data_IF_543296339954
#
_entry.id   IF_543296339954
#
_cell.length_a   1.000
_cell.length_b   1.000
_cell.length_c   1.000
_cell.angle_alpha   90.00
_cell.angle_beta   90.00
_cell.angle_gamma   90.00
#
_symmetry.space_group_name_H-M   'P 1'
#
loop_
_entity.id
_entity.type
_entity.pdbx_description
1 polymer ?
#
# COMPACT_ATOMS: atom_id res chain seq x y z
N UNK A 1 0.16 -55.25 12.55
CA UNK A 1 1.30 -54.75 13.95
C UNK A 1 0.94 -53.09 14.07
N UNK A 2 1.36 -52.66 15.65
CA UNK A 2 1.36 -51.26 15.58
C UNK A 2 0.35 -50.31 14.79
N UNK A 3 -0.81 -50.24 15.69
CA UNK A 3 -1.04 -48.62 16.46
C UNK A 3 -0.59 -47.43 16.51
N UNK A 4 -1.48 -46.51 16.45
CA UNK A 4 -2.66 -46.14 17.76
C UNK A 4 -3.43 -45.18 17.09
N UNK A 5 -4.73 -45.14 17.51
CA UNK A 5 -5.82 -44.05 17.55
C UNK A 5 -5.50 -42.78 18.31
N UNK A 6 -6.47 -41.91 18.35
CA UNK A 6 -7.13 -40.91 18.95
C UNK A 6 -6.16 -40.26 20.39
N UNK A 7 -5.90 -39.17 20.68
CA UNK A 7 -6.40 -38.30 21.69
C UNK A 7 -6.26 -36.48 21.11
N UNK A 8 -7.12 -35.64 21.61
CA UNK A 8 -8.20 -35.18 22.26
C UNK A 8 -9.03 -34.15 22.17
N UNK A 9 -10.20 -34.49 21.59
CA UNK A 9 -11.54 -33.24 21.36
C UNK A 9 -12.41 -33.05 22.78
N UNK A 10 -11.74 -32.55 23.87
CA UNK A 10 -12.14 -31.98 24.94
C UNK A 10 -11.71 -30.33 25.40
N UNK A 11 -12.40 -29.23 24.08
CA UNK A 11 -12.32 -27.48 24.69
C UNK A 11 -13.33 -27.43 25.57
N UNK A 12 -13.31 -27.10 26.49
CA UNK A 12 -14.48 -27.02 27.79
C UNK A 12 -14.47 -25.75 28.46
N UNK A 13 -14.17 -24.64 27.79
CA UNK A 13 -14.04 -22.94 28.45
C UNK A 13 -14.82 -22.75 28.19
N UNK A 14 -15.89 -21.57 28.96
CA UNK A 14 -16.77 -20.93 28.54
C UNK A 14 -16.89 -19.81 28.19
N UNK A 15 -17.03 -19.28 26.80
CA UNK A 15 -16.78 -18.12 26.35
C UNK A 15 -17.90 -17.09 26.44
N UNK A 16 -18.49 -17.06 27.55
CA UNK A 16 -20.12 -16.04 27.85
C UNK A 16 -19.53 -14.84 29.13
N UNK A 17 -18.08 -15.02 29.67
CA UNK A 17 -18.00 -13.92 30.73
C UNK A 17 -17.39 -12.93 29.99
N UNK A 18 -16.65 -12.85 29.15
CA UNK A 18 -15.60 -11.98 28.46
C UNK A 18 -16.38 -10.80 27.76
N UNK A 19 -17.54 -10.76 27.77
CA UNK A 19 -18.19 -10.13 27.16
C UNK A 19 -19.52 -9.29 28.02
N UNK A 20 -18.86 -8.54 29.07
CA UNK A 20 -20.10 -7.78 29.63
C UNK A 20 -19.13 -6.53 29.74
N UNK A 21 -19.72 -5.24 29.88
CA UNK A 21 -18.89 -3.69 30.00
C UNK A 21 -19.87 -2.76 31.04
N UNK A 22 -19.74 -2.46 31.66
CA UNK A 22 -20.36 -0.97 31.49
C UNK A 22 -19.84 0.23 31.81
N UNK A 23 -20.00 1.47 30.92
CA UNK A 23 -19.70 2.61 31.19
C UNK A 23 -19.02 4.00 30.93
N UNK A 24 -19.64 4.59 29.90
CA UNK A 24 -18.66 5.29 29.60
C UNK A 24 -18.48 6.69 29.89
N UNK A 25 -17.40 7.01 29.58
CA UNK A 25 -16.86 8.74 30.10
C UNK A 25 -16.47 9.29 28.75
N UNK A 26 -17.22 10.58 28.34
CA UNK A 26 -17.14 11.42 27.37
C UNK A 26 -15.42 12.06 27.05
N UNK A 27 -14.72 11.37 26.53
CA UNK A 27 -13.19 12.02 25.92
C UNK A 27 -13.42 12.14 24.39
N UNK A 28 -13.87 13.11 24.29
CA UNK A 28 -13.24 13.77 23.14
C UNK A 28 -11.85 14.45 22.31
N UNK A 29 -11.02 13.96 21.86
CA UNK A 29 -9.82 13.84 21.42
C UNK A 29 -9.78 13.68 20.15
N UNK A 30 -9.91 14.42 19.60
CA UNK A 30 -9.22 14.39 18.05
C UNK A 30 -8.02 13.77 17.21
N UNK A 31 -8.05 13.01 16.05
CA UNK A 31 -6.81 12.27 15.82
C UNK A 31 -6.02 13.39 15.00
N UNK A 32 -5.50 14.77 15.84
CA UNK A 32 -4.71 15.30 14.76
C UNK A 32 -3.51 15.83 15.79
N UNK A 33 -2.44 15.02 15.79
CA UNK A 33 -0.92 14.94 16.49
C UNK A 33 -0.50 13.92 16.79
N UNK A 34 -0.50 12.86 16.90
CA UNK A 34 -0.21 11.49 16.78
C UNK A 34 1.34 11.33 16.23
N UNK A 35 1.61 12.26 15.58
CA UNK A 35 2.83 11.87 14.42
C UNK A 35 4.13 12.99 14.85
N UNK A 36 3.56 13.89 15.78
CA UNK A 36 5.32 14.87 16.29
C UNK A 36 6.26 14.04 17.14
N UNK A 37 5.69 13.27 17.99
CA UNK A 37 6.27 12.79 19.30
C UNK A 37 7.55 11.20 18.65
N UNK A 38 7.42 10.95 17.11
CA UNK A 38 8.46 9.99 16.79
C UNK A 38 9.75 10.69 16.16
N UNK A 39 9.88 11.95 15.78
CA UNK A 39 10.68 12.52 14.70
C UNK A 39 11.71 12.80 15.38
N UNK A 40 12.01 13.07 16.69
CA UNK A 40 13.14 13.62 17.39
C UNK A 40 14.35 12.25 18.05
N UNK A 41 13.71 10.96 17.59
CA UNK A 41 14.87 9.83 18.37
C UNK A 41 15.33 8.96 17.23
N UNK A 42 15.50 9.56 15.74
CA UNK A 42 16.75 9.13 14.72
C UNK A 42 17.65 10.08 14.64
N UNK A 43 18.82 10.73 15.57
CA UNK A 43 20.04 11.99 15.45
C UNK A 43 20.88 10.70 15.29
N UNK A 44 20.85 9.70 14.33
CA UNK A 44 22.34 9.04 13.92
C UNK A 44 23.72 10.39 13.76
N UNK A 45 24.64 10.06 14.68
CA UNK A 45 25.58 10.80 14.26
C UNK A 45 26.83 10.52 13.41
N UNK A 46 26.83 11.39 12.13
CA UNK A 46 27.92 11.10 11.20
C UNK A 46 29.28 11.92 11.52
N UNK A 47 30.12 11.10 11.05
CA UNK A 47 31.58 11.30 11.53
C UNK A 47 31.86 12.74 10.29
N UNK A 48 32.70 13.55 11.67
CA UNK A 48 33.47 14.34 11.14
C UNK A 48 34.26 14.70 10.05
N UNK A 49 33.95 15.37 9.35
CA UNK A 49 34.81 15.84 7.68
C UNK A 49 35.83 16.81 8.34
N UNK A 50 37.16 16.67 7.59
CA UNK A 50 38.24 17.29 7.90
C UNK A 50 38.89 18.33 7.18
N UNK A 51 39.11 19.48 7.70
CA UNK A 51 39.07 20.69 7.09
C UNK A 51 40.13 21.33 5.65
N UNK A 52 39.16 22.09 5.23
CA UNK A 52 39.85 22.30 3.69
C UNK A 52 40.98 23.38 3.56
N UNK A 53 41.76 23.27 2.23
CA UNK A 53 43.13 23.99 1.64
C UNK A 53 42.40 24.96 0.98
N UNK A 54 43.12 26.06 0.30
CA UNK A 54 42.20 27.02 -0.71
C UNK A 54 42.29 27.23 -2.13
N UNK A 55 41.33 27.75 -2.78
CA UNK A 55 40.97 28.20 -3.67
C UNK A 55 42.42 28.88 -4.83
N UNK A 56 42.75 28.16 -6.48
CA UNK A 56 43.11 29.67 -7.41
C UNK A 56 41.89 30.55 -8.19
N UNK A 57 42.08 31.34 -8.81
CA UNK A 57 41.27 32.16 -8.88
C UNK A 57 40.80 31.71 -11.07
N UNK A 58 39.91 33.05 -11.06
CA UNK A 58 39.07 32.47 -12.69
C UNK A 58 39.61 33.27 -13.72
N UNK A 59 39.71 32.75 -15.49
CA UNK A 59 38.93 32.87 -16.43
C UNK A 59 39.63 34.19 -17.29
N UNK A 60 39.63 34.63 -18.38
CA UNK A 60 38.97 34.52 -19.71
C UNK A 60 39.25 33.74 -20.72
N UNK A 61 38.50 34.34 -22.00
CA UNK A 61 38.04 33.39 -22.78
C UNK A 61 38.68 33.51 -24.38
N UNK A 62 37.89 33.00 -25.08
CA UNK A 62 37.38 32.96 -26.63
C UNK A 62 38.67 32.27 -27.14
N UNK A 63 38.75 31.36 -28.37
CA UNK A 63 38.85 31.75 -30.14
C UNK A 63 37.77 30.42 -30.63
N UNK A 64 37.73 30.81 -31.91
CA UNK A 64 36.94 29.40 -32.93
C UNK A 64 37.74 29.24 -34.21
N UNK A 65 37.50 28.17 -34.57
CA UNK A 65 37.60 28.14 -36.29
C UNK A 65 36.77 26.79 -36.99
N UNK A 66 36.42 26.65 -37.60
CA UNK A 66 35.47 25.40 -37.86
C UNK A 66 36.00 24.81 -39.51
N UNK A 67 35.34 23.40 -39.78
CA UNK A 67 34.86 23.07 -40.97
C UNK A 67 35.90 21.89 -41.79
N UNK A 68 35.32 20.66 -41.78
CA UNK A 68 35.46 19.86 -43.28
C UNK A 68 34.28 19.04 -43.19
N UNK A 69 34.28 19.05 -44.70
CA UNK A 69 32.99 18.35 -45.21
C UNK A 69 33.17 16.47 -45.51
N UNK A 70 32.15 16.12 -45.92
CA UNK A 70 32.04 15.10 -46.50
C UNK A 70 30.64 14.65 -47.58
N UNK A 71 30.18 13.95 -48.51
CA UNK A 71 28.88 14.81 -48.79
C UNK A 71 27.92 13.38 -49.72
N UNK A 72 26.58 13.60 -49.81
CA UNK A 72 25.75 12.98 -50.02
C UNK A 72 25.65 11.11 -51.06
N UNK A 73 24.97 10.27 -51.13
CA UNK A 73 24.36 9.69 -52.22
C UNK A 73 23.05 8.42 -51.51
N UNK A 74 22.35 8.05 -52.02
CA UNK A 74 21.65 8.01 -53.20
C UNK A 74 20.73 6.94 -53.15
N UNK A 75 19.62 6.81 -53.64
CA UNK A 75 18.44 6.13 -54.11
C UNK A 75 17.19 5.00 -53.37
N UNK A 76 15.85 5.55 -53.20
CA UNK A 76 14.97 5.10 -53.67
C UNK A 76 14.04 3.89 -52.44
N UNK A 77 12.76 3.54 -52.72
CA UNK A 77 11.76 2.45 -52.06
C UNK A 77 11.08 1.46 -52.97
N UNK A 78 10.06 1.05 -52.30
CA UNK A 78 8.94 0.20 -52.75
C UNK A 78 8.79 -1.29 -52.56
N UNK A 79 7.73 -2.18 -51.88
CA UNK A 79 7.06 -3.20 -51.90
C UNK A 79 5.63 -2.94 -51.68
N UNK A 80 4.27 -3.22 -52.43
CA UNK A 80 2.85 -3.07 -51.91
C UNK A 80 2.54 -4.80 -51.99
N UNK A 81 1.92 -4.82 -50.88
CA UNK A 81 1.04 -5.94 -50.55
C UNK A 81 -0.28 -6.21 -50.29
N UNK A 82 -1.11 -5.37 -51.22
CA UNK A 82 -2.35 -5.79 -51.31
C UNK A 82 -3.32 -7.30 -51.22
N UNK A 83 -3.90 -7.07 -49.24
CA UNK A 83 -4.72 -8.53 -49.49
C UNK A 83 -6.43 -8.55 -49.06
N UNK A 84 -7.10 -8.73 -49.45
CA UNK A 84 -8.62 -8.77 -49.31
C UNK A 84 -8.90 -9.72 -48.65
N UNK A 85 -9.72 -9.60 -47.62
CA UNK A 85 -10.11 -10.82 -46.74
C UNK A 85 -11.41 -10.08 -45.89
N UNK A 86 -12.48 -11.12 -46.01
CA UNK A 86 -13.96 -10.66 -45.72
C UNK A 86 -14.37 -10.72 -44.28
N UNK A 87 -14.78 -9.80 -43.90
CA UNK A 87 -16.25 -9.64 -43.30
C UNK A 87 -16.10 -10.45 -41.99
N UNK A 88 -16.24 -10.33 -40.44
CA UNK A 88 -16.75 -10.84 -39.49
C UNK A 88 -16.84 -9.61 -39.27
N UNK A 89 -18.20 -10.00 -38.09
CA UNK A 89 -18.83 -8.95 -37.43
C UNK A 89 -18.74 -9.05 -35.90
N UNK A 90 -17.96 -8.50 -35.35
CA UNK A 90 -17.54 -8.73 -33.48
C UNK A 90 -17.91 -7.56 -33.09
N UNK A 91 -18.72 -7.50 -31.85
CA UNK A 91 -19.06 -6.54 -30.77
C UNK A 91 -18.89 -5.71 -30.54
N UNK A 92 -18.83 -4.47 -30.47
CA UNK A 92 -17.85 -3.62 -29.40
C UNK A 92 -18.52 -3.41 -28.11
N UNK A 93 -17.98 -4.66 -27.70
CA UNK A 93 -17.21 -3.49 -26.26
C UNK A 93 -16.64 -2.59 -25.98
N UNK A 94 -16.84 -1.31 -25.86
CA UNK A 94 -16.53 0.16 -25.52
C UNK A 94 -15.69 -0.17 -24.30
N UNK A 95 -15.03 -1.03 -24.30
CA UNK A 95 -13.53 -0.47 -23.45
C UNK A 95 -12.67 0.83 -23.75
N UNK A 96 -13.43 1.60 -23.14
CA UNK A 96 -12.68 2.62 -22.69
C UNK A 96 -10.94 2.99 -22.54
N UNK A 97 -9.88 2.67 -22.88
CA UNK A 97 -8.63 2.40 -22.45
C UNK A 97 -8.23 3.92 -22.12
N UNK A 98 -8.65 4.35 -21.35
CA UNK A 98 -8.57 5.80 -20.65
C UNK A 98 -7.01 5.48 -20.27
N UNK A 99 -6.11 6.10 -20.37
CA UNK A 99 -4.66 6.45 -20.54
C UNK A 99 -4.23 6.74 -19.03
N UNK A 100 -5.30 6.65 -18.23
CA UNK A 100 -5.25 6.90 -16.50
C UNK A 100 -4.75 4.91 -16.05
N UNK A 101 -4.37 5.08 -15.03
CA UNK A 101 -4.19 3.60 -14.35
C UNK A 101 -5.61 2.90 -13.40
N UNK A 102 -6.13 2.85 -14.02
CA UNK A 102 -7.39 2.94 -13.23
C UNK A 102 -8.50 2.27 -14.28
N UNK A 103 -9.73 1.00 -14.31
CA UNK A 103 -10.41 0.85 -15.32
C UNK A 103 -11.53 0.60 -14.33
N UNK A 104 -12.75 1.76 -14.34
CA UNK A 104 -14.17 1.34 -13.95
C UNK A 104 -14.63 -0.06 -14.05
N UNK A 105 -15.19 -0.47 -12.60
CA UNK A 105 -15.84 -1.75 -12.80
C UNK A 105 -17.15 -1.67 -13.35
N UNK A 106 -18.27 -2.10 -13.67
CA UNK A 106 -19.57 -1.81 -13.82
C UNK A 106 -20.35 -2.65 -13.20
N UNK A 107 -21.23 -2.16 -13.29
CA UNK A 107 -22.71 -2.88 -12.63
C UNK A 107 -22.78 -4.06 -12.61
N UNK A 108 -22.98 -5.14 -11.75
CA UNK A 108 -22.97 -6.85 -11.99
C UNK A 108 -21.49 -7.68 -12.31
N UNK A 109 -20.30 -6.67 -12.44
CA UNK A 109 -19.22 -7.27 -12.15
C UNK A 109 -18.78 -8.20 -11.22
N UNK A 110 -18.46 -9.09 -11.07
CA UNK A 110 -18.15 -10.34 -10.29
C UNK A 110 -17.29 -9.33 -9.05
N UNK A 111 -16.53 -8.74 -9.81
CA UNK A 111 -15.11 -8.19 -8.36
C UNK A 111 -15.61 -7.18 -7.87
N UNK A 112 -17.00 -6.18 -8.68
CA UNK A 112 -17.45 -4.85 -8.22
C UNK A 112 -18.25 -5.46 -6.71
N UNK A 113 -19.00 -6.52 -7.34
CA UNK A 113 -19.67 -7.32 -5.98
C UNK A 113 -19.31 -7.55 -4.94
N UNK A 114 -17.66 -8.22 -5.10
CA UNK A 114 -16.87 -8.52 -3.68
C UNK A 114 -16.46 -7.41 -3.06
N UNK A 115 -15.94 -6.43 -3.81
CA UNK A 115 -15.31 -5.09 -3.40
C UNK A 115 -16.46 -4.69 -2.59
N UNK A 116 -17.53 -4.36 -2.81
CA UNK A 116 -18.78 -3.67 -2.12
C UNK A 116 -19.07 -4.75 -1.13
N UNK A 117 -18.91 -6.13 -1.10
CA UNK A 117 -19.40 -6.90 0.20
C UNK A 117 -18.08 -6.04 0.86
N UNK A 118 -17.25 -7.04 0.92
CA UNK A 118 -15.74 -6.11 1.44
C UNK A 118 -16.08 -5.14 2.21
N UNK A 119 -16.72 -4.13 1.44
CA UNK A 119 -16.59 -2.76 2.11
C UNK A 119 -17.61 -2.85 2.90
N UNK A 120 -18.84 -3.25 2.61
CA UNK A 120 -19.69 -3.02 3.41
C UNK A 120 -19.71 -3.67 4.82
N UNK A 121 -19.24 -4.97 4.47
CA UNK A 121 -19.14 -5.95 5.84
C UNK A 121 -17.58 -5.67 6.85
N UNK A 122 -17.01 -4.48 6.80
CA UNK A 122 -15.46 -4.19 7.01
C UNK A 122 -16.08 -3.14 7.47
N UNK A 123 -17.19 -2.26 7.36
CA UNK A 123 -17.77 -0.70 7.90
C UNK A 123 -17.20 -0.32 9.56
N UNK A 124 -18.17 -1.63 10.19
CA UNK A 124 -18.20 -1.99 11.54
C UNK A 124 -18.92 -2.29 12.08
N UNK A 125 -19.82 -2.59 13.59
CA UNK A 125 -21.16 -2.86 14.34
C UNK A 125 -22.36 -2.94 13.13
N UNK A 126 -22.46 -1.51 12.93
CA UNK A 126 -23.35 -1.04 11.91
C UNK A 126 -23.28 -1.05 10.27
N UNK A 127 -24.40 -1.76 9.67
CA UNK A 127 -24.47 -1.43 8.28
C UNK A 127 -23.72 -0.07 7.83
N UNK A 128 -22.60 -0.07 6.55
CA UNK A 128 -22.71 1.04 6.33
C UNK A 128 -23.72 2.34 5.59
N UNK A 129 -24.09 3.21 6.37
CA UNK A 129 -25.24 3.74 6.29
C UNK A 129 -25.61 4.84 4.40
N UNK A 130 -24.49 4.89 4.08
CA UNK A 130 -23.83 5.19 2.53
C UNK A 130 -24.40 4.60 1.49
N UNK A 131 -23.85 5.04 0.40
CA UNK A 131 -24.28 4.60 -1.28
C UNK A 131 -22.47 4.07 -1.82
N UNK A 132 -21.98 3.19 -2.08
CA UNK A 132 -20.59 3.49 -2.77
C UNK A 132 -21.55 3.72 -4.62
N UNK A 133 -20.34 4.61 -4.76
CA UNK A 133 -21.01 5.20 -6.16
C UNK A 133 -20.21 4.27 -7.52
N UNK A 134 -18.93 4.83 -7.38
CA UNK A 134 -18.18 3.48 -8.29
C UNK A 134 -16.61 3.39 -7.52
N UNK A 135 -16.43 1.71 -8.47
CA UNK A 135 -14.77 1.04 -7.81
C UNK A 135 -14.53 0.65 -9.60
N UNK A 136 -13.25 1.08 -9.05
CA UNK A 136 -12.31 0.75 -10.28
C UNK A 136 -11.74 0.15 -9.68
N UNK A 137 -10.29 -0.76 -10.76
CA UNK A 137 -9.49 -1.99 -10.19
C UNK A 137 -8.10 -1.52 -11.21
N UNK A 138 -7.11 -0.75 -9.87
CA UNK A 138 -5.68 -0.07 -10.48
C UNK A 138 -5.28 -1.52 -10.99
N UNK A 139 -5.02 -0.76 -12.21
CA UNK A 139 -3.54 -1.20 -12.61
C UNK A 139 -2.38 -0.43 -12.65
N UNK A 140 -1.58 -1.56 -11.48
CA UNK A 140 -0.23 -1.16 -11.50
C UNK A 140 0.70 -1.57 -12.60
N UNK A 141 2.37 -0.77 -13.11
CA UNK A 141 2.96 -0.64 -13.30
C UNK A 141 3.37 -1.94 -13.35
N UNK A 142 4.65 -2.66 -14.09
CA UNK A 142 4.80 -3.74 -13.71
C UNK A 142 6.28 -3.67 -12.86
N UNK A 143 7.06 -2.63 -13.18
CA UNK A 143 8.05 -2.05 -12.17
C UNK A 143 7.50 -1.82 -10.59
N UNK A 144 6.21 -1.45 -9.96
CA UNK A 144 5.38 -1.16 -9.00
C UNK A 144 5.28 -2.46 -8.55
N UNK A 145 4.60 -4.03 -9.23
CA UNK A 145 4.33 -5.30 -8.93
C UNK A 145 5.83 -5.34 -8.40
N UNK A 146 6.49 -5.36 -9.17
CA UNK A 146 8.01 -6.22 -9.27
C UNK A 146 8.38 -5.97 -7.57
N UNK A 147 8.64 -4.59 -7.22
CA UNK A 147 8.62 -3.66 -6.16
C UNK A 147 8.23 -4.73 -5.04
N UNK A 148 7.01 -4.49 -4.92
CA UNK A 148 6.11 -5.15 -3.86
C UNK A 148 6.47 -6.64 -3.73
N UNK A 149 6.37 -7.94 -4.40
CA UNK A 149 6.90 -8.86 -4.83
C UNK A 149 8.09 -9.22 -4.20
N UNK A 150 9.78 -8.29 -4.68
CA UNK A 150 10.61 -8.54 -3.80
C UNK A 150 10.09 -7.84 -2.41
N UNK A 151 10.05 -6.76 -2.09
CA UNK A 151 9.42 -6.95 -0.70
C UNK A 151 9.11 -7.98 -0.05
N UNK A 152 7.79 -8.42 -0.48
CA UNK A 152 7.68 -9.91 0.16
C UNK A 152 8.38 -10.81 0.61
N UNK A 153 9.31 -11.26 -1.04
CA UNK A 153 10.06 -12.01 -0.83
C UNK A 153 11.32 -11.82 0.30
N UNK A 154 11.77 -10.42 0.54
CA UNK A 154 12.26 -9.71 1.47
C UNK A 154 12.38 -9.89 3.07
N UNK A 155 10.76 -9.74 2.96
CA UNK A 155 10.37 -10.23 4.69
C UNK A 155 10.25 -11.48 5.09
N UNK A 156 9.73 -12.82 4.13
CA UNK A 156 9.80 -13.77 3.92
C UNK A 156 11.20 -14.34 4.42
N UNK A 157 12.44 -14.18 3.63
CA UNK A 157 13.77 -14.88 3.92
C UNK A 157 14.49 -13.91 5.37
N UNK A 158 13.70 -12.97 6.28
CA UNK A 158 13.88 -12.39 7.31
C UNK A 158 13.16 -13.19 8.28
N UNK A 159 12.26 -13.11 7.92
CA UNK A 159 11.24 -14.54 8.90
C UNK A 159 11.68 -15.52 8.66
N UNK A 160 12.44 -16.25 7.79
CA UNK A 160 12.68 -17.75 7.79
C UNK A 160 14.12 -17.66 8.11
N UNK A 161 15.00 -16.45 8.57
CA UNK A 161 16.56 -16.68 8.79
C UNK A 161 16.43 -16.59 10.64
N UNK A 162 15.06 -16.13 10.74
CA UNK A 162 15.13 -15.48 12.55
C UNK A 162 14.61 -16.76 13.34
N UNK A 163 13.79 -17.97 12.61
CA UNK A 163 13.35 -19.32 13.16
C UNK A 163 15.16 -20.08 13.45
N UNK A 164 16.25 -19.96 12.89
CA UNK A 164 17.40 -20.47 12.95
C UNK A 164 18.11 -20.25 14.09
N UNK A 165 17.47 -18.96 14.85
CA UNK A 165 18.10 -18.07 15.64
C UNK A 165 17.21 -18.35 17.37
N UNK A 166 16.06 -19.05 17.19
CA UNK A 166 15.17 -20.18 17.92
C UNK A 166 14.07 -18.70 18.87
N UNK A 167 13.96 -18.37 17.55
CA UNK A 167 12.84 -17.27 18.23
C UNK A 167 11.33 -18.07 17.89
N UNK A 168 10.14 -17.36 18.89
CA UNK A 168 9.25 -18.24 18.60
C UNK A 168 8.54 -18.56 17.16
N UNK A 169 7.89 -19.78 16.82
CA UNK A 169 7.87 -20.55 16.05
C UNK A 169 6.52 -20.01 15.54
N UNK A 170 5.38 -19.73 16.30
CA UNK A 170 4.31 -19.43 15.80
C UNK A 170 3.73 -18.44 15.14
N UNK A 171 4.21 -17.48 15.53
CA UNK A 171 3.71 -15.57 15.23
C UNK A 171 4.56 -15.91 13.52
N UNK A 172 6.20 -16.29 13.59
CA UNK A 172 6.05 -16.13 12.24
C UNK A 172 5.77 -17.12 11.16
N UNK A 173 4.80 -17.77 10.91
CA UNK A 173 4.41 -18.94 10.48
C UNK A 173 3.79 -18.10 9.38
N UNK A 174 3.08 -17.20 9.47
CA UNK A 174 2.61 -16.70 8.10
C UNK A 174 3.67 -15.51 8.12
N UNK A 175 4.53 -14.93 8.34
CA UNK A 175 5.87 -14.02 7.82
C UNK A 175 6.41 -14.82 6.49
N UNK A 176 6.55 -15.86 7.33
CA UNK A 176 7.86 -16.98 6.29
C UNK A 176 6.68 -17.47 5.10
N UNK A 177 5.16 -17.76 5.26
CA UNK A 177 4.90 -18.26 4.28
C UNK A 177 4.81 -17.27 2.77
N UNK A 178 3.84 -16.32 3.70
CA UNK A 178 2.73 -14.79 2.47
C UNK A 178 3.60 -13.69 2.70
N UNK A 179 4.42 -13.55 4.11
CA UNK A 179 5.19 -12.27 4.44
C UNK A 179 3.94 -11.78 5.17
N UNK A 180 3.56 -12.42 5.70
CA UNK A 180 2.03 -12.27 6.24
C UNK A 180 1.02 -10.96 5.71
N UNK A 181 1.06 -11.66 4.63
CA UNK A 181 0.07 -10.54 3.71
C UNK A 181 -1.39 -10.42 4.12
N UNK A 182 -2.28 -9.11 4.13
CA UNK A 182 -3.05 -9.10 4.52
C UNK A 182 -3.75 -7.91 3.20
N UNK A 183 -5.32 -7.87 3.49
CA UNK A 183 -5.99 -6.65 2.60
C UNK A 183 -6.43 -6.08 3.81
N UNK A 184 -6.00 -4.56 3.43
CA UNK A 184 -6.34 -3.12 4.25
C UNK A 184 -7.25 -2.34 3.53
N UNK A 185 -7.54 -1.32 4.58
CA UNK A 185 -8.17 -0.50 3.35
C UNK A 185 -6.88 1.27 3.63
N UNK A 186 -7.28 1.77 3.24
CA UNK A 186 -6.49 3.47 3.02
C UNK A 186 -7.46 4.40 2.95
N UNK A 187 -7.91 5.49 3.67
CA UNK A 187 -8.98 6.61 3.16
C UNK A 187 -8.27 7.83 2.73
N UNK A 188 -8.51 8.42 1.39
CA UNK A 188 -7.65 9.14 0.58
C UNK A 188 -8.08 10.54 1.03
N UNK A 189 -9.85 10.24 1.42
CA UNK A 189 -10.61 11.80 2.14
C UNK A 189 -11.61 11.92 1.41
N UNK A 190 -11.60 13.46 1.27
CA UNK A 190 -12.80 13.84 0.38
C UNK A 190 -12.27 13.76 -1.41
N UNK A 191 -13.57 13.21 -1.82
CA UNK A 191 -13.22 13.47 -3.28
C UNK A 191 -13.91 13.95 -4.04
N UNK A 192 -13.51 15.21 -4.52
CA UNK A 192 -14.07 16.99 -5.05
C UNK A 192 -15.28 15.98 -6.08
N UNK A 193 -16.52 16.97 -5.62
CA UNK A 193 -17.46 16.54 -6.43
C UNK A 193 -17.53 17.55 -7.76
N UNK A 194 -16.47 16.76 -8.95
CA UNK A 194 -16.42 17.67 -9.79
C UNK A 194 -15.14 16.86 -11.04
N UNK A 195 -14.23 17.07 -10.48
CA UNK A 195 -12.82 16.60 -11.35
C UNK A 195 -12.78 14.80 -11.15
N UNK A 196 -12.63 14.54 -12.60
CA UNK A 196 -12.59 13.26 -12.25
C UNK A 196 -11.03 12.79 -12.35
N UNK A 197 -10.57 12.55 -10.98
CA UNK A 197 -9.42 12.40 -10.17
C UNK A 197 -8.37 12.45 -11.20
N UNK A 198 -8.10 13.40 -11.56
CA UNK A 198 -6.95 13.64 -13.17
C UNK A 198 -5.90 12.70 -12.69
N UNK A 199 -5.80 11.75 -13.79
CA UNK A 199 -4.52 10.69 -13.30
C UNK A 199 -2.96 11.57 -13.72
N UNK A 200 -2.70 12.54 -13.76
CA UNK A 200 -1.78 13.38 -14.16
C UNK A 200 -0.72 13.06 -12.70
N UNK A 201 0.24 12.39 -12.39
CA UNK A 201 1.00 12.81 -10.93
C UNK A 201 1.07 12.07 -9.56
N UNK A 202 1.41 11.13 -10.04
CA UNK A 202 1.80 10.82 -8.22
C UNK A 202 0.92 10.97 -7.30
N UNK A 203 -0.70 11.13 -7.62
CA UNK A 203 -1.36 11.11 -6.04
C UNK A 203 -1.64 9.66 -5.07
N UNK A 204 -1.52 8.45 -5.90
CA UNK A 204 -1.29 6.93 -5.36
C UNK A 204 -0.12 6.62 -4.93
N UNK A 205 1.00 7.74 -4.63
CA UNK A 205 2.05 7.55 -4.39
C UNK A 205 2.33 7.77 -2.62
N UNK A 206 2.24 6.37 -1.96
CA UNK A 206 2.42 7.07 -0.63
C UNK A 206 3.46 7.79 -0.51
N UNK A 207 3.50 8.52 0.89
CA UNK A 207 4.49 9.60 0.72
C UNK A 207 5.87 9.11 1.05
N UNK A 208 6.86 9.15 0.16
CA UNK A 208 8.28 8.96 0.14
C UNK A 208 9.23 9.69 0.74
N UNK A 209 8.37 10.79 1.55
CA UNK A 209 9.01 11.30 2.76
C UNK A 209 10.02 10.08 3.68
N UNK A 210 11.27 10.29 3.90
CA UNK A 210 12.12 9.45 4.91
C UNK A 210 11.61 9.75 5.87
N UNK A 211 11.24 8.44 6.74
CA UNK A 211 9.93 8.43 8.42
C UNK A 211 8.73 8.52 8.05
N UNK A 212 8.32 8.79 7.24
CA UNK A 212 6.74 8.82 7.08
C UNK A 212 5.94 7.19 6.79
N UNK A 213 5.40 6.91 7.78
CA UNK A 213 4.51 5.80 7.95
C UNK A 213 3.14 5.82 7.14
N UNK A 214 2.98 4.71 6.41
CA UNK A 214 1.65 4.86 5.90
C UNK A 214 0.49 4.18 6.80
N UNK A 215 -0.58 4.65 7.10
CA UNK A 215 -1.53 4.19 7.99
C UNK A 215 -2.80 3.26 7.26
N UNK A 216 -2.79 1.80 7.33
CA UNK A 216 -4.15 1.22 7.05
C UNK A 216 -4.58 0.63 7.99
N UNK A 217 -6.23 0.38 7.04
CA UNK A 217 -6.91 -0.21 8.40
C UNK A 217 -7.30 -1.45 8.37
N UNK A 218 -8.25 -2.38 8.84
CA UNK A 218 -8.69 -3.85 8.97
C UNK A 218 -10.13 -3.58 8.38
N UNK A 219 -10.61 -2.05 8.79
CA UNK A 219 -12.25 -2.01 8.44
C UNK A 219 -11.79 -0.37 7.33
N UNK A 220 -13.48 -0.87 6.53
CA UNK A 220 -13.94 0.94 6.05
C UNK A 220 -14.27 1.37 6.51
N UNK A 221 -15.16 1.17 7.79
CA UNK A 221 -15.28 2.60 9.00
C UNK A 221 -13.95 3.49 9.86
N UNK A 222 -13.23 2.42 9.96
CA UNK A 222 -11.82 2.75 10.87
C UNK A 222 -11.27 4.24 10.08
N UNK A 223 -10.88 3.35 8.51
CA UNK A 223 -10.34 3.95 7.85
C UNK A 223 -11.05 5.47 7.29
N UNK A 224 -12.79 5.31 7.12
CA UNK A 224 -12.76 7.02 7.43
C UNK A 224 -13.05 7.97 8.35
N UNK A 225 -13.16 7.19 9.43
CA UNK A 225 -13.14 8.16 10.69
C UNK A 225 -11.86 8.85 10.63
N UNK A 226 -10.89 8.02 10.86
CA UNK A 226 -9.63 8.42 11.44
C UNK A 226 -8.94 9.38 10.21
N UNK A 227 -9.91 9.79 8.69
CA UNK A 227 -9.53 10.74 8.12
C UNK A 227 -10.30 11.54 7.65
N UNK A 228 -11.13 11.86 9.19
CA UNK A 228 -11.73 12.81 9.17
C UNK A 228 -13.03 12.84 9.73
N UNK A 229 -13.70 11.48 8.89
CA UNK A 229 -14.67 11.46 9.48
C UNK A 229 -15.63 11.96 8.62
N UNK A 230 -17.16 12.26 8.82
CA UNK A 230 -17.98 12.69 8.39
C UNK A 230 -18.78 12.96 6.83
N UNK A 231 -19.87 13.12 6.45
CA UNK A 231 -20.57 12.78 5.60
C UNK A 231 -20.11 13.88 4.21
N UNK A 232 -20.85 13.36 3.01
CA UNK A 232 -20.74 13.52 1.49
C UNK A 232 -19.09 12.72 1.04
N UNK A 233 -18.99 13.10 -0.06
CA UNK A 233 -18.39 11.89 -1.14
C UNK A 233 -17.32 12.21 -0.63
N UNK A 234 -16.27 10.25 -0.73
CA UNK A 234 -14.80 10.08 -0.48
C UNK A 234 -14.16 8.88 -1.29
N UNK A 235 -13.20 8.90 -1.34
CA UNK A 235 -12.11 7.93 -1.64
C UNK A 235 -11.52 6.89 -0.93
N UNK A 236 -11.51 6.08 -1.11
CA UNK A 236 -11.23 4.52 -0.21
C UNK A 236 -10.13 3.86 -1.33
N UNK A 237 -8.83 3.73 -0.69
CA UNK A 237 -7.97 2.27 -1.06
C UNK A 237 -8.29 1.31 -0.82
N UNK A 238 -8.36 -0.10 -1.35
CA UNK A 238 -8.36 -1.29 -1.02
C UNK A 238 -7.31 -2.18 -1.72
N UNK A 239 -6.03 -2.49 -0.58
CA UNK A 239 -4.87 -2.53 -0.72
C UNK A 239 -4.28 -3.93 -0.52
N UNK A 240 -3.80 -4.78 -1.19
CA UNK A 240 -2.67 -5.73 -0.52
C UNK A 240 -1.71 -5.03 0.06
N UNK A 241 -1.10 -5.45 1.10
CA UNK A 241 -0.46 -4.89 2.44
C UNK A 241 0.72 -6.31 2.65
N UNK A 242 1.95 -6.44 2.46
CA UNK A 242 3.07 -7.10 3.44
C UNK A 242 2.94 -6.50 4.69
N UNK A 243 2.52 -7.04 5.76
CA UNK A 243 2.40 -6.57 7.47
C UNK A 243 3.98 -7.06 8.24
N UNK A 244 4.69 -8.71 7.22
CA UNK A 244 5.86 -9.06 7.65
C UNK A 244 5.68 -9.05 9.45
N UNK A 245 7.31 -8.78 10.02
CA UNK A 245 6.65 -8.85 11.30
C UNK A 245 6.18 -7.47 12.54
N UNK A 246 5.13 -7.95 13.07
CA UNK A 246 4.11 -6.91 13.26
C UNK A 246 4.76 -6.55 15.04
N UNK A 247 4.95 -5.40 15.57
CA UNK A 247 5.42 -4.99 16.51
C UNK A 247 3.64 -4.29 17.21
N UNK A 248 3.28 -5.00 18.58
CA UNK A 248 1.96 -4.08 19.20
C UNK A 248 2.59 -2.41 19.34
N UNK A 249 2.20 -1.09 18.94
CA UNK A 249 2.66 -0.26 19.56
C UNK A 249 2.87 0.12 20.90
N UNK A 250 2.53 -0.49 22.04
CA UNK A 250 3.48 -0.42 23.53
C UNK A 250 4.80 -1.11 23.38
N UNK A 251 4.99 -2.47 23.13
CA UNK A 251 6.50 -3.08 23.02
C UNK A 251 7.00 -2.57 21.54
N UNK A 252 6.79 -1.66 21.08
CA UNK A 252 7.48 -0.91 19.81
C UNK A 252 8.82 -0.62 20.24
N UNK A 253 8.47 0.94 21.48
CA UNK A 253 9.33 1.22 22.20
C UNK A 253 10.50 0.22 22.71
N UNK A 254 10.19 -0.84 23.30
CA UNK A 254 10.54 -1.58 24.14
C UNK A 254 11.75 -2.13 23.07
N UNK A 255 11.17 -2.85 21.79
CA UNK A 255 11.70 -3.42 20.93
C UNK A 255 12.99 -2.30 19.79
N UNK A 256 12.74 -1.30 19.83
CA UNK A 256 13.29 -0.61 19.71
C UNK A 256 15.01 -0.42 20.43
N UNK A 257 14.93 -0.50 21.77
CA UNK A 257 15.51 -0.02 23.11
C UNK A 257 16.74 -1.44 22.24
N UNK A 258 15.93 -2.24 22.25
CA UNK A 258 16.54 -4.06 22.54
C UNK A 258 17.63 -4.60 21.07
N UNK A 259 17.04 -3.74 20.25
CA UNK A 259 17.67 -3.89 18.70
C UNK A 259 18.17 -4.95 18.34
N UNK A 260 17.44 -6.30 18.86
CA UNK A 260 17.54 -7.44 18.31
C UNK A 260 16.49 -7.87 17.13
N UNK A 261 15.41 -7.35 17.32
CA UNK A 261 14.08 -8.03 16.81
C UNK A 261 13.46 -6.54 16.01
N UNK A 262 14.26 -6.54 14.73
CA UNK A 262 13.69 -5.39 13.54
C UNK A 262 12.20 -5.96 12.76
N UNK A 263 11.38 -5.12 13.55
CA UNK A 263 10.01 -5.16 12.58
C UNK A 263 9.62 -4.82 11.47
N UNK A 264 9.03 -5.30 10.87
CA UNK A 264 8.69 -4.51 9.16
C UNK A 264 7.55 -3.60 9.52
N UNK A 265 6.10 -3.75 10.70
CA UNK A 265 5.18 -2.94 10.60
C UNK A 265 4.85 -2.67 12.30
N UNK A 266 3.92 -1.75 12.53
CA UNK A 266 3.35 -1.38 13.76
C UNK A 266 1.94 -1.34 14.05
N UNK A 267 1.39 -1.99 14.64
CA UNK A 267 -0.07 -2.44 14.47
C UNK A 267 -0.50 -1.47 16.19
N UNK A 268 -1.38 -0.38 15.57
CA UNK A 268 -1.96 0.84 16.71
C UNK A 268 -3.41 0.17 17.24
N UNK A 269 -4.16 1.27 17.41
CA UNK A 269 -5.43 1.33 17.94
C UNK A 269 -6.48 1.31 16.57
N UNK A 270 -7.20 0.63 17.09
CA UNK A 270 -8.87 0.62 15.95
C UNK A 270 -8.68 -0.57 14.46
N UNK A 271 -7.54 -1.29 14.69
CA UNK A 271 -7.31 -2.33 13.58
C UNK A 271 -6.38 -1.66 12.94
N UNK A 272 -5.89 -0.55 13.16
CA UNK A 272 -4.83 0.37 12.61
C UNK A 272 -3.20 -0.35 11.99
N UNK A 273 -2.58 -0.46 11.15
CA UNK A 273 -1.31 -0.83 10.67
C UNK A 273 -0.59 0.07 10.02
N UNK A 274 0.45 0.69 10.84
CA UNK A 274 2.12 1.33 10.09
C UNK A 274 2.40 0.58 9.84
N UNK A 275 3.25 0.92 8.54
CA UNK A 275 4.50 0.00 7.37
C UNK A 275 4.77 1.14 7.02
N UNK A 276 6.01 1.15 7.20
CA UNK A 276 7.73 1.43 7.27
C UNK A 276 7.86 1.99 5.43
N UNK A 277 7.93 1.33 4.76
CA UNK A 277 8.26 1.03 3.18
C UNK A 277 7.13 0.84 2.52
N UNK A 278 7.22 1.78 1.23
CA UNK A 278 6.05 2.05 0.83
C UNK A 278 5.69 0.89 -0.68
N UNK A 279 7.15 0.17 -0.67
CA UNK A 279 7.01 -1.10 -1.27
C UNK A 279 5.87 -2.04 -0.53
N UNK A 280 5.82 -2.03 1.03
CA UNK A 280 4.75 -2.92 1.89
C UNK A 280 3.13 -3.01 1.21
N UNK A 281 2.65 -2.08 0.15
CA UNK A 281 2.04 -1.22 -0.04
C UNK A 281 1.30 -1.88 -1.73
N UNK A 282 0.06 -2.45 -1.88
CA UNK A 282 0.14 -2.40 -3.40
C UNK A 282 -1.53 -2.22 -3.47
N UNK A 283 -1.76 -1.25 -4.64
CA UNK A 283 -2.96 -0.69 -4.70
C UNK A 283 -4.00 -1.66 -5.69
N UNK A 284 -4.97 -1.89 -5.37
CA UNK A 284 -5.68 -2.96 -5.82
C UNK A 284 -6.93 -2.37 -6.14
N UNK A 285 -7.93 -1.55 -5.81
CA UNK A 285 -8.91 -1.07 -5.62
C UNK A 285 -9.66 0.13 -5.63
N UNK A 286 -9.35 1.15 -6.16
CA UNK A 286 -10.47 2.33 -5.69
C UNK A 286 -11.70 2.59 -5.37
N UNK A 287 -12.68 2.84 -3.84
CA UNK A 287 -13.80 3.07 -4.46
C UNK A 287 -14.08 4.01 -3.78
N UNK A 288 -15.13 5.01 -4.98
CA UNK A 288 -15.76 6.10 -4.26
C UNK A 288 -17.36 5.65 -4.17
N UNK A 289 -17.06 6.64 -2.66
CA UNK A 289 -18.72 6.62 -1.82
C UNK A 289 -18.94 7.65 -1.21
N UNK A 290 -20.09 7.53 -0.70
CA UNK A 290 -21.11 8.73 -0.20
C UNK A 290 -21.86 8.34 1.49
N UNK A 291 -21.55 8.95 2.12
CA UNK A 291 -22.70 9.60 3.16
C UNK A 291 -22.96 10.77 3.56
#
# INVERSE_FOLDING_TARGET
MASAWVKSWQCKSRAFEDVYHPHPKILSAGCRKSVESIKELVDIPKPKPRPRKPKPKPKPPLEKHPSSKYPSSTTKPEFEARTTMTRSRSSTTTTTTSSRGIIELPEGHPSRNVVEIIFHTSWGPKPFPGRVELIFKVQNAPRTVARFEEFREAVKARAAAGLAEGNDGEENARCIADGNEVMRFHCLGFAEDGVPYDGGGCAWSFPEKKGAAICTFSGSGGAHETAGGGKGRRAMLVCRVVAGRVSKQLGFLDSLLDKRVGFDSVSGDNGALLVFDSRAVLPCFLIIYRL
#
